data_IF_841917953421
#
_entry.id   IF_841917953421
#
_cell.length_a   1.000
_cell.length_b   1.000
_cell.length_c   1.000
_cell.angle_alpha   90.00
_cell.angle_beta   90.00
_cell.angle_gamma   90.00
#
_symmetry.space_group_name_H-M   'P 1'
#
loop_
_entity.id
_entity.type
_entity.pdbx_description
1 polymer ?
#
# COMPACT_ATOMS: atom_id res chain seq x y z
N UNK A 1 10.11 -6.10 -7.37
CA UNK A 1 9.81 -4.90 -7.06
C UNK A 1 9.67 -4.25 -5.61
N UNK A 2 8.86 -5.19 -4.67
CA UNK A 2 8.51 -4.74 -3.16
C UNK A 2 10.13 -4.42 -2.49
N UNK A 3 10.81 -5.10 -3.02
CA UNK A 3 12.34 -4.70 -1.90
C UNK A 3 12.92 -3.36 -2.64
N UNK A 4 12.98 -3.65 -3.82
CA UNK A 4 12.96 -2.07 -4.61
C UNK A 4 12.58 -1.30 -4.07
N UNK A 5 11.10 -1.00 -3.95
CA UNK A 5 10.50 -0.04 -3.31
C UNK A 5 10.90 0.15 -1.97
N UNK A 6 11.28 -0.58 -1.08
CA UNK A 6 11.55 -0.51 0.12
C UNK A 6 12.68 0.81 0.25
N UNK A 7 13.86 -0.54 -0.24
CA UNK A 7 14.91 0.74 -0.37
C UNK A 7 15.20 2.10 -0.70
N UNK A 8 14.28 2.29 -2.12
CA UNK A 8 13.78 4.15 -2.15
C UNK A 8 13.07 4.09 -0.83
N UNK A 9 12.17 3.55 -0.46
CA UNK A 9 11.39 4.28 0.63
C UNK A 9 12.74 4.45 1.92
N UNK A 10 13.70 3.61 2.25
CA UNK A 10 14.30 3.82 3.09
C UNK A 10 15.42 4.66 3.42
N UNK A 11 15.80 4.85 1.58
CA UNK A 11 16.61 5.90 1.47
C UNK A 11 16.27 7.74 1.30
N UNK A 12 14.67 7.24 1.00
CA UNK A 12 13.95 9.13 1.09
C UNK A 12 14.21 9.04 2.80
N UNK A 13 13.42 8.35 3.54
CA UNK A 13 13.48 8.31 4.83
C UNK A 13 15.04 8.68 5.78
N UNK A 14 16.23 8.33 5.53
CA UNK A 14 17.34 8.93 6.05
C UNK A 14 18.22 9.90 5.44
N UNK A 15 17.99 10.25 4.38
CA UNK A 15 18.46 11.59 3.44
C UNK A 15 17.52 13.04 3.80
N UNK A 16 16.09 12.75 3.93
CA UNK A 16 15.25 13.71 3.80
C UNK A 16 14.76 14.31 5.63
N UNK A 17 15.77 14.63 6.32
CA UNK A 17 15.15 15.52 7.56
C UNK A 17 14.56 16.05 7.73
N UNK A 18 14.55 17.25 6.29
CA UNK A 18 13.68 18.29 5.94
C UNK A 18 12.02 18.14 5.20
N UNK A 19 11.73 16.71 4.88
CA UNK A 19 10.92 16.54 4.54
C UNK A 19 9.17 16.10 5.67
N UNK A 20 8.26 16.96 5.87
CA UNK A 20 7.60 16.81 6.64
C UNK A 20 6.62 15.13 6.91
N UNK A 21 6.89 14.92 5.78
CA UNK A 21 6.10 12.90 5.57
C UNK A 21 6.63 12.55 4.12
N UNK A 22 6.77 11.38 4.56
CA UNK A 22 7.41 10.87 3.02
C UNK A 22 6.04 10.04 2.74
N UNK A 23 6.29 10.06 1.01
CA UNK A 23 4.98 8.71 0.53
C UNK A 23 5.30 7.47 0.85
N UNK A 24 4.72 7.12 1.04
CA UNK A 24 3.94 5.15 1.21
C UNK A 24 4.11 4.74 0.53
N UNK A 25 5.08 4.51 -1.18
CA UNK A 25 5.41 3.54 -2.21
C UNK A 25 5.06 2.04 -1.59
N UNK A 26 5.86 1.33 -0.67
CA UNK A 26 5.25 0.33 -0.69
C UNK A 26 3.72 0.17 -0.46
N UNK A 27 2.62 0.85 0.41
CA UNK A 27 1.15 0.74 0.47
C UNK A 27 0.46 0.92 -1.09
N UNK A 28 1.33 1.63 -2.18
CA UNK A 28 1.06 2.26 -3.33
C UNK A 28 1.28 0.95 -4.13
N UNK A 29 2.32 0.67 -3.97
CA UNK A 29 2.49 -1.01 -4.71
C UNK A 29 1.55 -1.69 -4.46
N UNK A 30 1.55 -2.21 -3.48
CA UNK A 30 0.60 -3.58 -2.71
C UNK A 30 -0.88 -3.37 -2.80
N UNK A 31 -1.02 -1.45 -2.98
CA UNK A 31 -2.38 -1.51 -3.54
C UNK A 31 -2.89 -2.34 -5.01
N UNK A 32 -1.81 -1.90 -5.47
CA UNK A 32 -2.05 -2.38 -7.66
C UNK A 32 -1.65 -3.79 -7.55
N UNK A 33 -0.89 -4.29 -6.91
CA UNK A 33 -0.62 -5.85 -7.04
C UNK A 33 -1.53 -6.72 -6.60
N UNK A 34 -2.70 -5.76 -5.10
CA UNK A 34 -3.99 -7.11 -4.84
C UNK A 34 -4.61 -6.69 -5.94
N UNK A 35 -4.95 -5.22 -6.47
CA UNK A 35 -6.04 -5.19 -7.48
C UNK A 35 -5.68 -5.98 -8.91
N UNK A 36 -4.34 -5.95 -9.38
CA UNK A 36 -4.15 -7.18 -10.02
C UNK A 36 -4.15 -8.45 -10.11
N UNK A 37 -3.49 -9.00 -9.28
CA UNK A 37 -3.73 -10.52 -9.24
C UNK A 37 -4.62 -11.34 -7.72
N UNK A 38 -5.48 -10.22 -7.09
CA UNK A 38 -6.53 -10.82 -6.22
C UNK A 38 -6.24 -10.62 -5.13
N UNK A 39 -7.09 -11.26 -3.73
CA UNK A 39 -6.49 -11.49 -3.01
C UNK A 39 -5.95 -12.14 -2.42
N UNK A 40 -5.03 -13.55 -2.47
CA UNK A 40 -3.88 -14.18 -1.88
C UNK A 40 -2.88 -13.41 -2.37
N UNK A 41 -2.58 -12.79 -3.45
CA UNK A 41 -1.15 -12.13 -3.86
C UNK A 41 -1.80 -10.75 -2.94
N UNK A 42 -2.78 -9.52 -2.63
CA UNK A 42 -2.96 -9.03 -2.13
C UNK A 42 -2.78 -8.81 -0.16
N UNK A 43 -2.36 -10.12 0.03
CA UNK A 43 -2.34 -10.33 1.44
C UNK A 43 -0.94 -10.81 1.59
N UNK A 44 -0.47 -11.54 0.98
CA UNK A 44 1.56 -11.58 0.78
C UNK A 44 1.69 -10.47 0.28
N UNK A 45 1.59 -9.43 -0.51
CA UNK A 45 2.41 -8.47 -1.01
C UNK A 45 2.61 -7.41 0.16
N UNK A 46 0.80 -6.99 0.91
CA UNK A 46 0.58 -6.63 1.83
C UNK A 46 1.47 -6.85 3.30
N UNK A 47 1.60 -8.09 3.79
CA UNK A 47 2.51 -8.71 4.85
C UNK A 47 3.49 -8.73 4.68
N UNK A 48 4.84 -8.68 3.66
CA UNK A 48 5.41 -8.22 2.87
C UNK A 48 6.37 -7.14 3.02
N UNK A 49 5.46 -5.97 2.66
CA UNK A 49 5.09 -4.57 2.24
C UNK A 49 5.36 -4.27 3.83
N UNK A 50 4.51 -4.64 4.38
CA UNK A 50 4.46 -4.38 6.15
C UNK A 50 5.45 -4.09 6.51
N UNK A 51 6.19 -5.75 6.83
CA UNK A 51 7.26 -6.35 7.13
C UNK A 51 8.71 -5.21 6.96
N UNK A 52 8.91 -5.02 5.36
CA UNK A 52 9.88 -4.11 5.26
C UNK A 52 9.68 -2.89 5.68
N UNK A 53 8.25 -2.34 5.85
CA UNK A 53 7.89 -0.86 6.49
C UNK A 53 8.50 -0.98 8.20
N UNK A 54 8.47 -2.15 8.89
CA UNK A 54 7.92 -2.27 10.42
C UNK A 54 9.97 -2.77 10.60
N UNK A 55 10.80 -2.80 9.85
CA UNK A 55 12.27 -2.84 9.78
C UNK A 55 12.68 -1.77 9.84
N UNK A 56 12.06 -1.25 8.82
CA UNK A 56 12.94 0.30 8.61
C UNK A 56 12.14 1.75 9.38
N UNK A 57 10.91 1.46 9.79
CA UNK A 57 10.65 2.66 10.57
C UNK A 57 11.12 2.14 11.86
N UNK A 58 11.60 1.02 12.72
CA UNK A 58 11.46 0.75 13.90
C UNK A 58 10.26 0.82 15.21
N UNK A 59 9.20 0.53 14.30
CA UNK A 59 7.90 0.21 14.93
C UNK A 59 7.22 -0.74 15.52
N UNK A 60 6.85 -1.31 16.29
CA UNK A 60 6.31 -2.45 16.79
C UNK A 60 6.30 -3.34 15.65
N UNK A 61 7.15 -4.25 15.68
CA UNK A 61 7.17 -5.42 15.11
C UNK A 61 5.91 -5.99 14.76
N UNK A 62 5.09 -6.25 13.67
CA UNK A 62 4.04 -6.78 13.28
C UNK A 62 2.28 -5.40 13.07
N UNK A 63 2.77 -4.72 13.66
CA UNK A 63 1.90 -3.24 13.34
C UNK A 63 1.72 -2.82 11.68
N UNK A 64 2.24 -2.54 11.22
CA UNK A 64 2.48 -2.56 9.40
C UNK A 64 1.51 -3.67 8.66
N UNK A 65 2.94 -4.93 9.16
CA UNK A 65 2.29 -5.96 8.82
C UNK A 65 0.87 -6.34 8.86
N UNK A 66 0.30 -6.29 10.19
CA UNK A 66 -1.18 -6.59 10.26
C UNK A 66 -1.91 -5.70 9.20
N UNK A 67 -1.59 -4.29 9.38
CA UNK A 67 -2.52 -3.36 8.52
C UNK A 67 -2.44 -3.48 6.89
N UNK A 68 -1.14 -3.64 6.66
CA UNK A 68 -1.10 -3.53 5.23
C UNK A 68 -1.32 -5.21 4.58
N UNK A 69 -1.68 -6.43 5.14
CA UNK A 69 -2.36 -7.21 4.90
C UNK A 69 -3.61 -7.22 5.02
N UNK A 70 -4.42 -6.65 6.02
CA UNK A 70 -5.98 -6.62 5.86
C UNK A 70 -6.12 -5.39 4.67
N UNK A 71 -5.45 -4.61 4.45
CA UNK A 71 -5.80 -3.73 3.40
C UNK A 71 -5.53 -4.79 1.73
N UNK A 72 -4.27 -5.31 1.91
CA UNK A 72 -4.29 -6.34 0.58
C UNK A 72 -5.32 -7.15 0.54
N UNK A 73 -5.69 -7.75 1.22
CA UNK A 73 -6.93 -8.69 0.94
C UNK A 73 -8.13 -8.24 0.87
N UNK A 74 -8.46 -6.51 1.71
CA UNK A 74 -9.83 -6.02 1.04
C UNK A 74 -9.70 -5.59 -0.66
N UNK A 75 -8.89 -5.02 -0.54
CA UNK A 75 -8.58 -4.25 -2.06
C UNK A 75 -8.15 -5.63 -3.29
N UNK A 76 -7.20 -6.93 -2.55
CA UNK A 76 -7.85 -8.02 -3.22
C UNK A 76 -9.25 -8.71 -3.96
N UNK A 77 -10.10 -8.52 -2.76
CA UNK A 77 -11.66 -8.83 -3.47
C UNK A 77 -12.12 -7.89 -4.15
N UNK A 78 -11.90 -6.83 -4.74
CA UNK A 78 -12.11 -5.66 -5.96
C UNK A 78 -11.47 -6.23 -7.07
N UNK A 79 -10.61 -7.11 -6.90
CA UNK A 79 -9.96 -7.27 -7.87
C UNK A 79 -10.39 -7.55 -9.85
N UNK A 80 -11.57 -8.57 -9.51
CA UNK A 80 -12.38 -8.66 -10.14
C UNK A 80 -13.29 -7.65 -10.88
N UNK A 81 -13.76 -7.16 -10.12
CA UNK A 81 -14.47 -5.37 -10.42
C UNK A 81 -13.87 -4.51 -11.00
N UNK A 82 -12.69 -4.27 -10.10
CA UNK A 82 -12.42 -3.03 -10.18
C UNK A 82 -11.39 -3.14 -11.56
N UNK A 83 -11.01 -2.00 -12.77
CA UNK A 83 -10.60 -2.23 -14.33
C UNK A 83 -9.29 -1.39 -13.93
N UNK A 84 -8.35 -1.51 -13.62
CA UNK A 84 -7.53 -0.98 -13.81
C UNK A 84 -6.41 0.15 -14.67
N UNK A 85 -7.51 0.64 -15.23
CA UNK A 85 -7.37 1.75 -16.65
C UNK A 85 -7.67 2.96 -15.95
N UNK A 86 -6.84 4.18 -16.73
CA UNK A 86 -6.70 5.39 -16.13
C UNK A 86 -6.48 6.01 -15.72
N UNK A 87 -7.02 7.09 -15.20
CA UNK A 87 -5.59 8.18 -13.53
C UNK A 87 -6.69 8.08 -12.94
N UNK A 88 -8.33 8.32 -12.94
CA UNK A 88 -9.17 8.13 -11.95
C UNK A 88 -8.75 6.83 -10.70
N UNK A 89 -8.86 5.37 -11.38
CA UNK A 89 -8.43 4.19 -10.36
C UNK A 89 -7.64 4.19 -9.94
N UNK A 90 -6.26 4.70 -9.78
CA UNK A 90 -5.34 4.91 -9.07
C UNK A 90 -5.67 5.89 -7.87
N UNK A 91 -6.20 6.71 -8.14
CA UNK A 91 -6.30 8.12 -7.46
C UNK A 91 -7.20 7.61 -6.15
N UNK A 92 -8.48 6.90 -6.53
CA UNK A 92 -9.41 6.15 -5.71
C UNK A 92 -9.07 5.28 -4.45
N UNK A 93 -8.31 4.15 -5.15
CA UNK A 93 -8.12 3.40 -4.69
C UNK A 93 -6.50 3.45 -3.72
N UNK A 94 -5.83 4.42 -3.88
CA UNK A 94 -4.71 4.64 -2.78
C UNK A 94 -5.54 5.93 -2.04
N UNK A 95 -6.15 6.61 -2.33
CA UNK A 95 -7.03 7.56 -1.75
C UNK A 95 -7.49 6.95 -0.51
N UNK A 96 -8.54 6.13 -1.11
CA UNK A 96 -9.12 5.05 0.05
C UNK A 96 -8.32 4.13 1.28
N UNK A 97 -7.39 3.69 0.11
CA UNK A 97 -6.17 2.63 1.34
C UNK A 97 -5.65 3.27 1.89
N UNK A 98 -4.45 4.71 1.85
CA UNK A 98 -4.39 5.77 2.85
C UNK A 98 -5.18 6.40 4.09
N UNK A 99 -6.68 6.24 3.45
CA UNK A 99 -8.09 6.45 4.67
C UNK A 99 -7.85 5.63 5.19
N UNK A 100 -8.24 4.37 4.75
CA UNK A 100 -8.38 2.74 5.68
C UNK A 100 -7.15 2.53 6.60
N UNK A 101 -5.63 2.63 5.97
CA UNK A 101 -4.89 2.91 6.82
C UNK A 101 -4.94 3.63 8.17
N UNK A 102 -4.95 4.71 7.85
CA UNK A 102 -5.24 6.01 9.32
C UNK A 102 -6.65 5.11 10.00
N UNK A 103 -7.47 4.99 9.25
CA UNK A 103 -8.78 4.25 10.47
C UNK A 103 -8.17 2.89 10.64
N UNK A 104 -7.76 2.12 10.39
CA UNK A 104 -6.92 1.13 11.27
C UNK A 104 -5.89 1.25 12.31
N UNK A 105 -5.00 1.95 12.07
CA UNK A 105 -4.22 2.78 12.62
C UNK A 105 -4.70 3.65 14.38
N UNK A 106 -6.12 3.79 13.99
CA UNK A 106 -6.88 4.63 14.86
C UNK A 106 -7.24 3.42 15.79
N UNK A 107 -7.82 2.52 15.12
CA UNK A 107 -8.73 1.59 15.65
C UNK A 107 -7.90 0.56 16.57
N UNK A 108 -6.25 0.50 16.33
CA UNK A 108 -5.61 -0.37 17.04
C UNK A 108 -5.04 0.34 17.90
N UNK A 109 -4.67 1.86 18.10
CA UNK A 109 -4.51 2.57 19.40
C UNK A 109 -5.35 2.91 20.27
N UNK A 110 -6.31 2.77 19.97
CA UNK A 110 -7.40 2.58 21.17
C UNK A 110 -7.55 0.99 21.35
N UNK A 111 -7.54 -0.15 20.90
CA UNK A 111 -7.45 -1.79 21.60
C UNK A 111 -6.46 -1.80 22.34
N UNK A 112 -5.06 -0.88 21.84
CA UNK A 112 -3.77 -1.19 22.33
C UNK A 112 -3.01 -0.25 22.73
N UNK A 113 -3.77 0.59 24.08
CA UNK A 113 -3.28 1.40 24.21
C UNK A 113 -1.60 1.86 24.75
N UNK A 114 -0.89 0.45 25.28
CA UNK A 114 0.13 0.08 25.66
C UNK A 114 1.32 0.47 24.04
N UNK A 115 1.10 0.13 23.31
CA UNK A 115 1.66 0.25 22.27
C UNK A 115 1.89 1.60 21.59
N UNK A 116 2.02 2.53 22.17
CA UNK A 116 2.74 4.08 21.66
C UNK A 116 2.43 4.54 20.57
N UNK A 117 1.24 4.00 19.76
CA UNK A 117 1.32 4.21 18.34
C UNK A 117 0.84 5.75 18.49
N UNK A 118 1.62 6.69 17.66
CA UNK A 118 1.31 8.25 17.96
C UNK A 118 0.43 8.11 17.10
N UNK A 119 -0.95 8.46 17.57
CA UNK A 119 -2.11 8.42 16.98
C UNK A 119 -2.26 10.28 17.25
N UNK A 120 -1.54 11.00 15.90
CA UNK A 120 -1.39 12.12 15.41
C UNK A 120 -3.42 11.94 15.45
N UNK A 121 -3.87 13.30 15.77
CA UNK A 121 -5.26 13.42 15.29
C UNK A 121 -5.52 13.15 13.93
N UNK A 122 -7.31 12.76 13.56
CA UNK A 122 -7.18 12.62 11.90
C UNK A 122 -7.26 13.77 11.10
N UNK A 123 -6.64 14.67 11.59
CA UNK A 123 -6.57 16.36 10.57
C UNK A 123 -4.94 16.32 11.62
N UNK A 124 -4.33 15.67 11.31
CA UNK A 124 -2.52 16.27 11.14
C UNK A 124 -2.09 16.55 10.31
N UNK A 125 -1.65 17.87 9.79
CA UNK A 125 -1.39 18.38 8.82
C UNK A 125 -0.18 17.18 7.98
N UNK A 126 0.45 16.37 8.76
CA UNK A 126 1.28 15.38 8.23
C UNK A 126 0.76 14.47 7.71
N UNK A 127 -0.42 14.15 7.80
CA UNK A 127 -1.55 12.96 7.47
C UNK A 127 -2.17 13.73 5.95
N UNK A 128 -2.46 14.97 6.15
CA UNK A 128 -2.79 15.69 4.99
C UNK A 128 -1.54 16.06 3.68
N UNK A 129 -0.90 16.00 4.04
CA UNK A 129 0.31 16.02 3.26
C UNK A 129 0.96 14.45 2.84
N UNK A 130 0.87 13.60 3.44
CA UNK A 130 1.25 11.73 2.78
C UNK A 130 0.05 11.49 1.95
N UNK A 131 -1.33 12.00 2.31
CA UNK A 131 -2.54 11.75 1.58
C UNK A 131 -2.64 12.53 0.14
N UNK A 132 -2.23 13.88 0.33
CA UNK A 132 -1.93 14.11 -1.41
C UNK A 132 -0.68 13.96 -1.90
N UNK A 133 0.32 13.52 -1.47
CA UNK A 133 1.35 12.77 -2.06
C UNK A 133 1.06 11.75 -2.48
N UNK A 134 0.57 10.42 -1.71
CA UNK A 134 -0.12 9.27 -1.74
C UNK A 134 -0.71 9.31 -2.96
N UNK A 135 -1.84 10.28 -2.84
CA UNK A 135 -2.90 10.27 -4.15
C UNK A 135 -1.96 11.23 -5.87
N UNK A 136 -1.10 12.43 -5.59
CA UNK A 136 -0.40 12.53 -6.75
C UNK A 136 0.67 11.57 -7.33
N UNK A 137 1.23 10.46 -6.71
CA UNK A 137 1.81 9.94 -6.73
C UNK A 137 1.74 8.47 -7.51
N UNK A 138 -0.33 8.29 -7.09
CA UNK A 138 -0.64 7.21 -7.42
C UNK A 138 -0.63 6.99 -8.99
N UNK A 139 -1.33 7.90 -9.75
CA UNK A 139 -1.14 7.28 -11.02
C UNK A 139 0.10 7.22 -11.37
N UNK A 140 1.00 7.79 -11.58
CA UNK A 140 2.28 7.65 -11.73
C UNK A 140 3.26 6.42 -11.43
N UNK A 141 2.89 6.11 -10.27
CA UNK A 141 3.22 4.26 -10.11
C UNK A 141 2.52 3.58 -10.47
N UNK A 142 1.03 3.52 -10.92
CA UNK A 142 0.56 2.84 -11.83
C UNK A 142 0.31 2.38 -12.91
N UNK A 143 1.07 4.07 -13.48
CA UNK A 143 1.71 3.53 -15.00
C UNK A 143 2.61 2.72 -15.40
N UNK A 144 3.93 3.29 -14.47
CA UNK A 144 5.14 2.52 -14.39
C UNK A 144 5.12 1.59 -14.08
N UNK A 145 3.76 0.59 -13.51
CA UNK A 145 3.86 -0.44 -12.59
C UNK A 145 2.92 -1.63 -14.07
N UNK A 146 2.25 -1.06 -14.55
CA UNK A 146 1.44 -0.78 -16.07
C UNK A 146 2.43 -1.61 -16.59
N UNK A 147 3.23 -0.47 -17.85
CA UNK A 147 3.91 -0.89 -18.11
C UNK A 147 5.00 -2.30 -18.27
N UNK A 148 5.27 -3.20 -16.84
CA UNK A 148 5.66 -4.23 -16.95
C UNK A 148 4.56 -5.39 -16.39
N UNK A 149 3.08 -4.80 -16.77
CA UNK A 149 1.63 -5.79 -16.35
C UNK A 149 2.07 -7.10 -16.56
N UNK A 150 2.79 -7.47 -17.84
CA UNK A 150 2.59 -8.74 -18.46
C UNK A 150 3.83 -9.77 -18.08
N UNK A 151 4.47 -9.37 -16.95
CA UNK A 151 5.53 -9.73 -15.98
C UNK A 151 4.93 -10.05 -14.44
N UNK A 152 4.13 -9.06 -14.56
CA UNK A 152 3.30 -8.81 -13.03
C UNK A 152 2.18 -10.00 -12.69
N UNK A 153 1.34 -9.68 -13.94
CA UNK A 153 0.53 -10.49 -13.49
C UNK A 153 0.83 -11.78 -13.50
N UNK A 154 -0.20 -12.31 -12.59
CA UNK A 154 -0.12 -13.98 -12.58
C UNK A 154 -1.28 -14.65 -13.39
N UNK A 155 -1.04 -15.39 -14.43
CA UNK A 155 -2.17 -16.03 -15.54
C UNK A 155 -2.49 -16.92 -14.25
N UNK A 156 -4.19 -16.69 -14.61
CA UNK A 156 -5.13 -17.26 -13.41
C UNK A 156 -5.21 -18.60 -13.92
N UNK A 157 -5.15 -19.76 -13.60
CA UNK A 157 -5.57 -21.20 -14.28
C UNK A 157 -6.98 -21.19 -15.29
N UNK A 158 -8.06 -20.23 -15.55
CA UNK A 158 -8.93 -20.06 -16.23
C UNK A 158 -8.43 -19.02 -17.44
N UNK A 159 -7.38 -18.80 -17.83
CA UNK A 159 -6.97 -18.30 -19.21
C UNK A 159 -6.26 -19.66 -19.58
N UNK A 160 -6.34 -20.67 -18.95
CA UNK A 160 -5.68 -22.01 -19.73
C UNK A 160 -6.68 -22.34 -20.06
N UNK A 161 -8.10 -22.53 -19.59
CA UNK A 161 -8.84 -23.59 -19.83
C UNK A 161 -9.43 -23.20 -21.30
N UNK A 162 -9.89 -21.46 -21.90
CA UNK A 162 -10.42 -20.90 -22.91
C UNK A 162 -9.79 -21.11 -24.00
N UNK A 163 -8.43 -21.43 -24.08
CA UNK A 163 -7.67 -21.69 -25.25
C UNK A 163 -7.73 -22.70 -25.94
N UNK A 164 -7.85 -23.92 -25.01
CA UNK A 164 -8.40 -25.44 -25.34
C UNK A 164 -9.71 -25.59 -25.76
#
# INVERSE_FOLDING_TARGET
ILFFTAILEASIFSNISFFIVVPDFLLICSIYFSLLNGKFYGETTGFLSGLFLDFITGVPLGLNCLLRTILGYIFGLFSETVIISGIIMPVLSVGVGTLAKRLLLILIGILFPGCNVSIYGFVSTQFLFEFCANVILAPFIFFMLGYAKNVLAISTTKDKIDNV
#
